data_IF_496967014921
#
_entry.id   IF_496967014921
#
_cell.length_a   1.000
_cell.length_b   1.000
_cell.length_c   1.000
_cell.angle_alpha   90.00
_cell.angle_beta   90.00
_cell.angle_gamma   90.00
#
_symmetry.space_group_name_H-M   'P 1'
#
loop_
_entity.id
_entity.type
_entity.pdbx_description
1 polymer ?
#
# COMPACT_ATOMS: atom_id res chain seq x y z
N UNK A 1 8.32 4.38 -1.25
CA UNK A 1 7.95 4.70 -2.16
C UNK A 1 7.91 6.64 -2.23
N UNK A 2 6.64 7.14 -1.18
CA UNK A 2 5.98 8.27 -1.25
C UNK A 2 7.51 9.07 -0.80
N UNK A 3 7.92 8.82 -0.19
CA UNK A 3 9.02 9.64 -0.06
C UNK A 3 10.15 9.99 -0.74
N UNK A 4 10.38 8.69 -1.89
CA UNK A 4 11.01 9.02 -3.03
C UNK A 4 10.40 10.13 -3.80
N UNK A 5 8.89 10.03 -4.39
CA UNK A 5 8.34 10.91 -4.91
C UNK A 5 8.21 12.04 -3.98
N UNK A 6 8.71 12.35 -2.81
CA UNK A 6 8.71 14.13 -2.23
C UNK A 6 10.14 14.16 -2.68
N UNK A 7 11.29 13.39 -2.56
CA UNK A 7 12.67 13.71 -2.95
C UNK A 7 12.74 14.22 -4.33
N UNK A 8 11.91 13.59 -4.71
CA UNK A 8 11.48 14.15 -6.44
C UNK A 8 10.65 14.92 -6.47
N UNK A 9 10.37 16.18 -5.81
CA UNK A 9 8.97 17.40 -5.79
C UNK A 9 7.59 16.92 -5.68
N UNK A 10 7.50 15.12 -5.87
CA UNK A 10 5.83 15.30 -5.73
C UNK A 10 5.23 14.83 -4.87
N UNK A 11 4.57 15.13 -4.61
CA UNK A 11 3.43 14.79 -2.91
C UNK A 11 1.86 14.51 -3.60
N UNK A 12 2.11 13.18 -3.32
CA UNK A 12 1.37 12.06 -3.51
C UNK A 12 0.19 12.11 -2.19
N UNK A 13 -0.71 12.13 -2.08
CA UNK A 13 -1.58 11.86 -0.48
C UNK A 13 -2.39 10.43 -1.12
N UNK A 14 -2.68 9.51 0.10
CA UNK A 14 -3.80 8.50 -0.52
C UNK A 14 -4.92 8.97 -0.68
N UNK A 15 -5.88 9.07 -1.05
CA UNK A 15 -7.26 9.74 -1.07
C UNK A 15 -8.03 8.50 -0.96
N UNK A 16 -8.03 7.41 -0.87
CA UNK A 16 -8.81 6.24 -0.41
C UNK A 16 -8.25 4.62 -0.04
N UNK A 17 -8.26 4.31 1.09
CA UNK A 17 -7.70 2.87 1.38
C UNK A 17 -8.47 1.99 1.42
N UNK A 18 -8.94 1.38 2.85
CA UNK A 18 -9.86 0.37 2.90
C UNK A 18 -11.22 0.58 2.49
N UNK A 19 -11.84 0.12 2.56
CA UNK A 19 -13.42 0.38 1.98
C UNK A 19 -14.46 -0.46 2.65
N UNK A 20 -15.15 -0.36 3.14
CA UNK A 20 -16.34 -1.36 3.85
C UNK A 20 -17.31 -2.32 2.32
N UNK A 21 -18.27 -3.59 2.73
CA UNK A 21 -18.77 -3.83 1.94
C UNK A 21 -20.05 -2.79 1.20
N UNK A 22 -20.67 -2.10 2.12
CA UNK A 22 -21.72 -1.30 1.62
C UNK A 22 -21.07 0.05 1.33
N UNK A 23 -20.06 0.68 1.13
CA UNK A 23 -19.27 1.54 0.76
C UNK A 23 -18.42 0.90 -0.54
N UNK A 24 -18.38 0.11 -0.96
CA UNK A 24 -18.24 -0.94 -1.79
C UNK A 24 -19.18 -0.96 -3.28
N UNK A 25 -20.64 -1.03 -2.42
CA UNK A 25 -21.80 -1.73 -3.24
C UNK A 25 -22.23 0.05 -3.60
N UNK A 26 -22.14 0.85 -2.70
CA UNK A 26 -22.34 2.73 -2.86
C UNK A 26 -22.08 3.39 -4.43
N UNK A 27 -20.49 3.06 -4.61
CA UNK A 27 -19.87 3.14 -5.58
C UNK A 27 -20.18 2.98 -6.89
N UNK A 28 -20.38 1.31 -6.35
CA UNK A 28 -20.93 0.59 -7.71
C UNK A 28 -22.25 1.01 -8.40
N UNK A 29 -23.17 1.25 -7.51
CA UNK A 29 -24.86 1.78 -7.45
C UNK A 29 -24.50 3.34 -7.99
N UNK A 30 -23.85 4.26 -7.76
CA UNK A 30 -23.25 5.84 -8.19
C UNK A 30 -23.33 5.19 -9.80
N UNK A 31 -21.93 4.77 -10.09
CA UNK A 31 -21.78 4.09 -11.45
C UNK A 31 -22.73 3.48 -12.19
N UNK A 32 -23.46 3.09 -11.80
CA UNK A 32 -24.55 2.44 -12.54
C UNK A 32 -25.68 3.80 -12.99
N UNK A 33 -25.99 4.43 -12.11
CA UNK A 33 -26.76 5.65 -12.27
C UNK A 33 -25.90 6.81 -13.05
N UNK A 34 -25.29 6.55 -13.04
CA UNK A 34 -24.32 7.52 -14.10
C UNK A 34 -24.56 7.43 -15.35
N UNK A 35 -24.10 6.12 -15.57
CA UNK A 35 -24.28 5.79 -16.99
C UNK A 35 -25.72 5.61 -17.53
N UNK A 36 -27.25 5.32 -16.38
CA UNK A 36 -28.01 5.27 -16.88
C UNK A 36 -28.61 7.15 -17.07
N UNK A 37 -28.11 7.64 -16.61
CA UNK A 37 -28.13 9.47 -16.67
C UNK A 37 -27.54 9.65 -17.89
N UNK A 38 -26.61 8.80 -18.58
CA UNK A 38 -25.96 9.03 -19.99
C UNK A 38 -26.45 8.63 -20.79
N UNK A 39 -27.75 8.16 -20.70
CA UNK A 39 -28.96 7.10 -21.49
C UNK A 39 -28.68 5.89 -21.83
N UNK A 40 -27.97 4.99 -21.05
CA UNK A 40 -27.38 3.37 -21.25
C UNK A 40 -28.88 2.69 -20.63
N UNK A 41 -29.36 1.56 -21.08
CA UNK A 41 -30.58 1.25 -20.37
C UNK A 41 -29.85 0.24 -19.18
N UNK A 42 -30.43 0.01 -18.18
CA UNK A 42 -29.78 -0.30 -16.81
C UNK A 42 -29.28 -1.89 -16.97
N UNK A 43 -29.37 -2.84 -18.32
CA UNK A 43 -28.23 -3.93 -18.41
C UNK A 43 -27.08 -3.28 -18.84
N UNK A 44 -26.98 -2.75 -19.45
CA UNK A 44 -25.41 -1.94 -20.58
C UNK A 44 -25.02 -0.77 -19.25
N UNK A 45 -25.46 -0.12 -18.36
CA UNK A 45 -25.29 0.68 -17.38
C UNK A 45 -24.67 -0.47 -16.01
N UNK A 46 -25.05 -1.38 -15.99
CA UNK A 46 -24.65 -2.32 -15.19
C UNK A 46 -23.32 -3.56 -15.60
N UNK A 47 -23.32 -3.68 -17.15
CA UNK A 47 -22.05 -4.06 -17.20
C UNK A 47 -20.81 -3.27 -17.65
N UNK A 48 -21.17 -1.70 -17.94
CA UNK A 48 -19.99 -0.87 -18.37
C UNK A 48 -19.52 -0.50 -16.97
N UNK A 49 -20.81 -0.20 -15.55
CA UNK A 49 -20.11 -0.11 -14.71
C UNK A 49 -19.38 -0.77 -13.66
N UNK A 50 -19.32 -2.31 -14.12
CA UNK A 50 -18.60 -3.51 -13.63
C UNK A 50 -17.41 -3.38 -14.39
N UNK A 51 -16.88 -2.97 -15.24
CA UNK A 51 -15.80 -2.57 -16.23
C UNK A 51 -14.57 -1.73 -15.32
N UNK A 52 -15.49 -0.63 -14.29
CA UNK A 52 -14.65 0.44 -13.71
C UNK A 52 -14.51 0.09 -12.04
N UNK A 53 -15.50 -0.70 -11.42
CA UNK A 53 -15.83 -0.96 -10.15
C UNK A 53 -16.21 -2.23 -10.03
N UNK A 54 -15.11 -2.59 -8.70
CA UNK A 54 -15.30 -4.06 -8.77
C UNK A 54 -16.29 -4.24 -7.83
N UNK A 55 -16.94 -5.60 -7.91
CA UNK A 55 -18.28 -6.60 -6.85
C UNK A 55 -17.78 -6.45 -5.63
N UNK A 56 -18.84 -5.58 -4.82
CA UNK A 56 -18.42 -5.79 -3.44
C UNK A 56 -18.50 -7.31 -3.20
N UNK A 57 -17.25 -7.38 -2.09
CA UNK A 57 -16.88 -8.53 -1.71
C UNK A 57 -15.46 -9.45 -2.83
N UNK A 58 -15.34 -8.18 -3.68
CA UNK A 58 -14.07 -8.71 -4.51
C UNK A 58 -13.59 -7.52 -5.16
N UNK A 59 -13.62 -6.48 -4.26
CA UNK A 59 -12.64 -5.29 -4.17
C UNK A 59 -11.35 -5.23 -3.17
N UNK A 60 -9.93 -4.88 -3.98
CA UNK A 60 -8.75 -5.02 -3.30
C UNK A 60 -8.79 -4.14 -2.02
N UNK A 61 -9.91 -2.74 -2.20
CA UNK A 61 -9.86 -1.94 -1.28
C UNK A 61 -10.42 -2.89 0.40
N UNK A 62 -11.32 -4.00 -0.16
CA UNK A 62 -12.18 -4.28 1.18
C UNK A 62 -11.37 -5.21 1.99
N UNK A 63 -9.93 -5.57 0.99
CA UNK A 63 -8.68 -6.45 1.99
C UNK A 63 -7.71 -5.74 2.32
N UNK A 64 -8.08 -4.04 2.27
CA UNK A 64 -7.12 -2.92 2.82
C UNK A 64 -6.05 -3.25 2.25
N UNK A 65 -5.67 -3.57 1.21
CA UNK A 65 -4.40 -3.85 0.20
C UNK A 65 -3.78 -3.01 -0.77
N UNK A 66 -5.30 -2.51 -1.55
CA UNK A 66 -5.33 -1.32 -1.88
C UNK A 66 -5.41 0.27 -1.63
N UNK A 67 -4.93 0.85 -2.42
CA UNK A 67 -4.99 2.57 -2.17
C UNK A 67 -5.15 3.22 -3.15
N UNK A 68 -5.80 4.39 -3.57
CA UNK A 68 -6.15 5.12 -4.65
C UNK A 68 -5.12 6.25 -4.17
N UNK A 69 -4.51 7.07 -4.91
CA UNK A 69 -3.13 8.07 -4.74
C UNK A 69 -3.82 9.04 -5.45
N UNK A 70 -3.75 10.33 -5.05
CA UNK A 70 -3.36 11.73 -5.39
C UNK A 70 -2.64 12.19 -5.48
N UNK A 71 -2.49 13.86 -6.35
CA UNK A 71 -1.77 14.63 -5.09
C UNK A 71 -2.33 15.55 -4.46
N UNK A 72 -1.30 16.25 -3.62
CA UNK A 72 -1.43 17.75 -3.04
C UNK A 72 -1.73 18.70 -4.08
N UNK A 73 -2.59 19.05 -4.35
CA UNK A 73 -2.84 20.04 -5.07
C UNK A 73 -2.33 21.02 -5.05
N UNK A 74 -1.72 21.26 -3.82
CA UNK A 74 -1.10 22.44 -3.48
C UNK A 74 0.52 22.92 -3.69
N UNK A 75 0.80 21.53 -4.34
CA UNK A 75 2.85 21.22 -4.10
C UNK A 75 2.55 20.27 -5.80
N UNK A 76 1.74 19.11 -6.21
CA UNK A 76 2.36 18.92 -7.26
C UNK A 76 0.28 18.56 -8.00
N UNK A 77 0.41 18.41 -9.31
CA UNK A 77 -1.02 17.84 -9.90
C UNK A 77 -0.85 16.36 -10.20
N UNK A 78 -1.93 16.03 -9.81
CA UNK A 78 -2.64 14.52 -10.38
C UNK A 78 -1.43 13.60 -11.78
N UNK A 79 -1.60 14.40 -12.77
CA UNK A 79 -0.56 14.08 -13.99
C UNK A 79 0.72 13.98 -13.34
N UNK A 80 1.65 14.76 -12.67
CA UNK A 80 2.60 14.75 -12.79
C UNK A 80 2.81 13.65 -11.15
N UNK A 81 1.85 13.43 -10.34
CA UNK A 81 1.96 12.16 -9.35
C UNK A 81 1.67 10.42 -10.17
N UNK A 82 1.03 10.74 -11.04
CA UNK A 82 0.31 9.38 -12.14
C UNK A 82 1.58 9.42 -12.98
N UNK A 83 2.24 10.40 -13.69
CA UNK A 83 3.53 10.06 -14.18
C UNK A 83 4.19 9.47 -13.15
N UNK A 84 4.61 9.97 -12.34
CA UNK A 84 5.92 9.65 -11.38
C UNK A 84 5.29 8.50 -10.68
N UNK A 85 4.34 7.70 -10.59
CA UNK A 85 4.10 6.41 -10.19
C UNK A 85 4.20 5.66 -10.85
N UNK A 86 3.23 5.54 -12.35
CA UNK A 86 3.87 4.89 -13.55
C UNK A 86 5.30 4.39 -13.47
N UNK A 87 6.46 5.76 -13.31
CA UNK A 87 7.92 5.39 -13.89
C UNK A 87 8.44 4.62 -12.53
N UNK A 88 7.61 4.58 -11.28
CA UNK A 88 8.19 4.25 -9.68
C UNK A 88 7.86 3.36 -9.42
N UNK A 89 6.66 3.33 -9.35
CA UNK A 89 5.95 2.26 -8.03
C UNK A 89 6.23 0.75 -8.10
N UNK A 90 6.56 0.42 -9.39
CA UNK A 90 7.05 -0.80 -9.57
C UNK A 90 8.49 -1.43 -8.60
N UNK A 91 9.27 -0.32 -7.90
CA UNK A 91 10.35 -0.45 -7.14
C UNK A 91 10.00 -0.70 -6.10
N UNK A 92 8.95 -0.98 -5.56
CA UNK A 92 8.18 -0.70 -3.99
C UNK A 92 7.42 -2.07 -4.54
N UNK A 93 7.26 -3.21 -3.48
CA UNK A 93 6.01 -4.03 -3.82
C UNK A 93 6.32 -5.35 -3.03
N UNK A 94 5.55 -6.17 -3.04
CA UNK A 94 4.84 -7.65 -2.29
C UNK A 94 3.95 -8.56 -3.11
N UNK A 95 3.77 -9.50 -3.61
CA UNK A 95 2.96 -10.49 -3.67
C UNK A 95 2.41 -11.41 -2.96
N UNK A 96 1.52 -11.66 -3.09
CA UNK A 96 1.13 -13.07 -1.99
C UNK A 96 -0.07 -13.89 -3.10
N UNK A 97 0.02 -15.07 -2.44
CA UNK A 97 -1.03 -16.23 -2.62
C UNK A 97 -2.18 -16.76 -1.42
N UNK A 98 -2.55 -18.00 -1.75
CA UNK A 98 -3.02 -18.59 -0.33
C UNK A 98 -2.26 -19.79 0.63
N UNK A 99 -0.54 -19.75 -0.49
CA UNK A 99 0.54 -20.17 0.67
C UNK A 99 1.43 -19.35 1.13
N UNK A 100 1.52 -18.18 0.92
CA UNK A 100 2.26 -16.86 1.39
C UNK A 100 2.66 -15.60 0.97
N UNK A 101 4.30 -15.54 0.99
CA UNK A 101 4.64 -13.83 -0.24
C UNK A 101 5.25 -14.80 -1.18
N UNK A 102 5.11 -14.23 -2.63
CA UNK A 102 5.15 -15.32 -3.65
C UNK A 102 6.54 -14.42 -4.11
N UNK A 103 6.51 -13.04 -3.93
CA UNK A 103 7.39 -12.33 -4.10
C UNK A 103 7.36 -10.83 -3.41
N UNK A 104 8.86 -10.20 -2.58
CA UNK A 104 8.95 -9.13 -2.15
C UNK A 104 10.35 -8.83 -2.66
N UNK A 105 9.77 -7.05 -2.88
CA UNK A 105 11.16 -6.47 -3.57
C UNK A 105 11.17 -4.75 -2.84
N UNK A 106 12.43 -4.65 -2.69
CA UNK A 106 12.46 -3.30 -2.52
C UNK A 106 13.68 -2.57 -3.13
N UNK A 107 13.69 -1.65 -3.57
CA UNK A 107 14.55 -1.03 -4.62
C UNK A 107 14.72 0.63 -4.14
N UNK A 108 15.96 1.21 -3.53
CA UNK A 108 16.21 2.03 -3.85
C UNK A 108 17.00 3.14 -4.72
N UNK A 109 17.04 4.23 -4.75
CA UNK A 109 17.67 5.67 -5.48
C UNK A 109 18.13 6.72 -4.42
N UNK A 110 19.50 6.52 -4.71
CA UNK A 110 20.06 8.13 -3.96
C UNK A 110 19.93 9.02 -5.03
N UNK A 111 20.05 10.12 -4.09
CA UNK A 111 19.68 11.38 -4.66
C UNK A 111 20.08 12.01 -6.03
N UNK A 112 21.66 11.38 -5.95
CA UNK A 112 22.48 11.81 -7.58
C UNK A 112 22.97 10.21 -8.08
N UNK A 113 22.00 9.37 -7.60
CA UNK A 113 22.26 7.84 -8.53
C UNK A 113 21.04 8.03 -10.03
N UNK A 114 21.88 7.49 -11.04
CA UNK A 114 20.98 7.31 -12.09
C UNK A 114 20.55 6.27 -12.43
N UNK A 115 20.34 4.78 -11.75
CA UNK A 115 19.64 4.22 -11.49
C UNK A 115 19.39 3.59 -10.17
N UNK A 116 18.50 2.85 -10.21
CA UNK A 116 18.10 2.04 -8.89
C UNK A 116 19.47 0.76 -8.39
N UNK A 117 18.89 0.88 -7.33
CA UNK A 117 19.71 -0.34 -6.37
C UNK A 117 18.76 -1.17 -5.71
N UNK A 118 18.84 -2.43 -5.93
CA UNK A 118 18.01 -3.49 -5.10
C UNK A 118 18.37 -3.28 -3.68
N UNK A 119 17.90 -3.28 -2.80
CA UNK A 119 17.94 -3.54 -1.37
C UNK A 119 17.89 -5.02 -0.87
N UNK A 120 16.69 -5.26 -1.46
CA UNK A 120 16.49 -7.02 -1.18
C UNK A 120 15.22 -7.42 -2.33
N UNK A 121 15.65 -8.80 -2.53
CA UNK A 121 14.47 -9.54 -3.56
C UNK A 121 14.31 -10.48 -3.01
N UNK A 122 13.43 -11.00 -3.13
CA UNK A 122 12.97 -12.57 -2.68
C UNK A 122 11.81 -13.41 -4.37
N UNK A 123 11.92 -14.04 -4.85
CA UNK A 123 10.75 -14.63 -5.59
C UNK A 123 10.46 -16.14 -5.74
N UNK A 124 9.15 -16.43 -5.36
CA UNK A 124 9.32 -17.84 -5.45
C UNK A 124 9.55 -18.94 -6.31
N UNK A 125 9.11 -18.28 -7.64
CA UNK A 125 9.32 -18.83 -8.87
C UNK A 125 10.70 -19.68 -9.32
N UNK A 126 11.69 -18.74 -9.21
CA UNK A 126 12.92 -18.85 -9.54
C UNK A 126 13.80 -19.24 -8.23
N UNK A 127 13.18 -19.46 -7.05
CA UNK A 127 13.84 -19.27 -5.69
C UNK A 127 14.87 -18.58 -5.52
N UNK A 128 14.91 -17.51 -5.70
CA UNK A 128 15.75 -16.38 -5.85
C UNK A 128 15.57 -15.55 -4.13
N UNK A 129 16.42 -15.27 -3.45
CA UNK A 129 16.84 -14.65 -2.36
C UNK A 129 18.17 -13.89 -2.24
N UNK A 130 17.71 -12.19 -3.08
CA UNK A 130 18.62 -11.36 -2.62
C UNK A 130 18.65 -10.35 -1.14
N UNK A 131 19.69 -10.84 -0.23
CA UNK A 131 19.55 -9.67 0.55
C UNK A 131 20.70 -8.62 0.46
N UNK A 132 21.65 -8.28 -0.03
CA UNK A 132 22.71 -7.76 -0.72
C UNK A 132 22.36 -6.50 -0.48
N UNK A 133 21.86 -5.87 0.01
CA UNK A 133 21.42 -4.42 0.38
C UNK A 133 21.80 -4.95 2.08
N UNK A 134 21.81 -5.21 2.56
CA UNK A 134 22.10 -5.21 4.44
C UNK A 134 22.90 -6.45 4.64
N UNK A 135 23.41 -5.22 5.83
CA UNK A 135 24.93 -5.99 6.16
C UNK A 135 24.86 -7.88 6.50
N UNK A 136 26.04 -8.45 6.29
CA UNK A 136 26.44 -10.00 6.19
C UNK A 136 25.85 -10.44 7.45
N UNK A 137 26.17 -9.49 8.82
CA UNK A 137 25.10 -10.53 9.89
C UNK A 137 23.79 -10.62 9.65
N UNK A 138 23.07 -9.79 9.03
CA UNK A 138 21.82 -9.61 8.95
C UNK A 138 21.57 -10.29 8.16
N UNK A 139 21.53 -10.39 6.76
CA UNK A 139 21.26 -11.40 5.84
C UNK A 139 21.22 -13.09 6.52
N UNK A 140 22.44 -13.63 6.96
CA UNK A 140 22.57 -15.19 7.42
C UNK A 140 21.69 -14.91 8.59
N UNK A 141 20.99 -14.10 9.47
CA UNK A 141 20.34 -14.73 10.05
C UNK A 141 18.44 -14.00 9.57
N UNK A 142 18.59 -13.27 8.93
CA UNK A 142 17.08 -13.23 7.86
C UNK A 142 17.01 -14.49 7.16
N UNK A 143 17.87 -15.17 6.43
CA UNK A 143 18.02 -16.36 5.62
C UNK A 143 17.66 -17.84 6.35
N UNK A 144 18.11 -17.64 7.33
CA UNK A 144 17.49 -18.91 8.52
C UNK A 144 16.33 -18.85 9.09
N UNK A 145 16.01 -17.60 9.60
CA UNK A 145 14.50 -17.39 10.01
C UNK A 145 13.79 -17.46 9.12
N UNK A 146 13.32 -16.77 7.55
CA UNK A 146 12.53 -16.41 6.83
C UNK A 146 11.13 -17.53 6.66
N UNK A 147 10.16 -17.47 7.01
CA UNK A 147 9.39 -18.14 6.64
C UNK A 147 8.54 -17.55 5.19
N UNK A 148 7.83 -18.66 4.62
CA UNK A 148 6.83 -17.92 3.34
C UNK A 148 5.87 -16.89 3.64
N UNK A 149 5.17 -17.06 4.94
CA UNK A 149 4.37 -15.89 4.93
C UNK A 149 4.69 -15.03 5.94
N UNK A 150 6.24 -14.52 6.18
CA UNK A 150 6.78 -13.82 6.51
C UNK A 150 7.42 -12.60 6.01
N UNK A 151 7.05 -11.46 5.71
CA UNK A 151 7.42 -10.35 4.93
C UNK A 151 8.99 -9.98 5.42
N UNK A 152 10.04 -9.95 4.26
CA UNK A 152 11.68 -9.48 5.13
C UNK A 152 11.47 -8.08 5.84
N UNK A 153 10.76 -7.42 5.24
CA UNK A 153 10.65 -6.02 6.06
C UNK A 153 10.41 -6.39 7.61
N UNK A 154 8.81 -7.35 7.51
CA UNK A 154 8.93 -7.52 9.18
C UNK A 154 9.66 -8.43 9.98
N UNK A 155 10.44 -9.35 9.58
CA UNK A 155 11.45 -9.86 9.70
C UNK A 155 12.89 -9.33 10.32
N UNK A 156 13.03 -8.59 9.28
CA UNK A 156 14.41 -7.90 9.78
C UNK A 156 13.97 -6.57 10.69
N UNK A 157 12.93 -6.10 10.68
CA UNK A 157 12.66 -5.11 11.77
C UNK A 157 12.77 -6.09 13.32
N UNK A 158 12.10 -7.33 13.36
CA UNK A 158 12.30 -7.94 14.78
C UNK A 158 13.38 -8.32 14.95
N UNK A 159 14.41 -8.64 13.98
CA UNK A 159 15.66 -8.80 14.05
C UNK A 159 16.34 -7.62 14.37
N UNK A 160 16.00 -6.41 14.37
CA UNK A 160 16.74 -5.02 14.64
C UNK A 160 17.19 -4.38 13.67
N UNK A 161 17.63 -4.92 11.84
CA UNK A 161 17.95 -4.66 10.83
C UNK A 161 17.34 -3.18 10.80
N UNK A 162 17.86 -2.24 10.83
CA UNK A 162 17.85 -0.51 10.97
C UNK A 162 16.82 -0.43 10.03
N UNK A 163 16.98 -0.45 8.72
CA UNK A 163 16.01 -0.15 7.28
C UNK A 163 14.96 -0.50 7.69
N UNK A 164 14.96 -1.84 7.90
CA UNK A 164 13.40 -2.46 8.51
C UNK A 164 13.08 -1.98 9.47
N UNK A 165 13.41 -1.78 10.32
CA UNK A 165 12.78 -1.19 11.58
C UNK A 165 12.19 0.49 11.00
N UNK A 166 12.74 1.25 10.75
CA UNK A 166 12.69 2.27 10.28
C UNK A 166 11.08 2.22 9.29
N UNK A 167 11.04 1.05 8.19
CA UNK A 167 9.92 1.17 7.56
C UNK A 167 8.74 0.79 8.35
N UNK A 168 8.99 -0.19 9.34
CA UNK A 168 7.84 -0.88 10.65
C UNK A 168 7.84 0.32 11.16
N UNK A 169 8.68 0.98 11.70
CA UNK A 169 7.90 2.00 12.53
C UNK A 169 7.28 3.05 12.29
N UNK A 170 7.54 3.56 10.95
CA UNK A 170 6.70 4.58 9.79
C UNK A 170 5.22 4.11 9.59
N UNK A 171 4.99 2.79 9.14
CA UNK A 171 3.56 2.28 9.04
C UNK A 171 3.32 2.65 10.85
N UNK A 172 3.57 2.12 11.66
CA UNK A 172 2.90 2.15 13.19
C UNK A 172 2.84 4.05 13.54
N UNK A 173 3.64 4.92 12.64
CA UNK A 173 3.69 6.40 13.17
C UNK A 173 2.39 6.93 11.95
N UNK A 174 1.71 6.47 11.37
CA UNK A 174 1.03 6.63 10.16
C UNK A 174 -0.40 6.84 11.18
N UNK A 175 -0.92 8.05 10.94
CA UNK A 175 -2.40 8.22 11.96
C UNK A 175 -3.66 8.02 10.59
N UNK A 176 -4.55 7.10 10.99
CA UNK A 176 -4.96 6.76 10.43
C UNK A 176 -6.51 8.25 10.39
N UNK A 177 -7.10 8.68 9.28
CA UNK A 177 -7.98 9.90 9.26
C UNK A 177 -9.35 9.96 9.60
N UNK A 178 -9.63 8.68 10.04
CA UNK A 178 -10.94 8.15 10.39
C UNK A 178 -11.26 7.27 10.63
N UNK A 179 -11.20 6.72 12.33
CA UNK A 179 -11.91 5.68 13.01
C UNK A 179 -13.28 6.17 13.34
N UNK A 180 -14.28 5.70 12.66
CA UNK A 180 -15.70 5.50 12.48
C UNK A 180 -15.75 4.09 12.69
N UNK A 181 -16.74 4.06 13.84
CA UNK A 181 -17.88 2.80 13.61
C UNK A 181 -18.58 2.90 12.54
N UNK A 182 -19.57 1.75 11.76
CA UNK A 182 -20.26 1.71 10.88
C UNK A 182 -21.13 2.94 10.72
N UNK A 183 -21.51 3.24 12.19
CA UNK A 183 -22.23 4.67 12.47
C UNK A 183 -21.85 5.66 12.23
N UNK A 184 -20.25 6.39 11.72
CA UNK A 184 -19.70 7.09 11.56
C UNK A 184 -19.39 7.82 12.86
N UNK A 185 -19.30 6.92 13.55
CA UNK A 185 -18.90 7.33 15.44
C UNK A 185 -17.85 7.30 15.17
N UNK A 186 -16.85 8.03 15.97
CA UNK A 186 -15.37 7.98 16.43
C UNK A 186 -15.05 6.99 17.69
N UNK A 187 -14.15 6.23 17.04
CA UNK A 187 -13.70 5.31 18.50
C UNK A 187 -13.03 5.34 19.40
N UNK A 188 -12.61 4.82 20.21
CA UNK A 188 -11.68 5.32 21.62
C UNK A 188 -10.28 4.69 21.11
N UNK A 189 -9.37 5.43 21.71
CA UNK A 189 -8.11 5.07 21.10
C UNK A 189 -7.42 3.63 21.97
N UNK A 190 -8.49 3.06 22.73
CA UNK A 190 -8.00 2.01 23.54
C UNK A 190 -8.30 0.78 23.18
N UNK A 191 -9.60 0.38 21.95
CA UNK A 191 -9.63 -0.84 21.08
C UNK A 191 -8.34 -1.38 20.30
N UNK A 192 -8.49 -2.50 20.42
CA UNK A 192 -7.47 -3.43 19.59
C UNK A 192 -7.26 -3.64 18.04
N UNK A 193 -6.66 -2.48 17.74
CA UNK A 193 -6.44 -2.05 16.40
C UNK A 193 -6.60 -2.98 15.19
N UNK A 194 -5.30 -3.88 15.51
CA UNK A 194 -5.54 -5.42 15.08
C UNK A 194 -6.33 -6.15 14.72
N UNK A 195 -6.88 -6.28 15.87
CA UNK A 195 -8.19 -7.45 15.55
C UNK A 195 -9.35 -6.92 15.04
N UNK A 196 -9.78 -5.29 15.18
CA UNK A 196 -10.89 -4.83 14.55
C UNK A 196 -10.20 -4.52 13.03
N UNK A 197 -9.33 -3.90 12.60
CA UNK A 197 -9.04 -3.89 10.89
C UNK A 197 -8.97 -4.95 10.42
N UNK A 198 -8.38 -5.95 10.85
CA UNK A 198 -8.61 -7.77 10.09
C UNK A 198 -9.96 -8.29 10.16
N UNK A 199 -10.94 -7.75 11.34
CA UNK A 199 -12.24 -8.34 10.86
C UNK A 199 -13.11 -7.09 9.95
N UNK A 200 -12.60 -6.08 9.28
CA UNK A 200 -13.03 -5.13 8.62
C UNK A 200 -14.13 -4.30 9.73
N UNK A 201 -13.81 -4.39 10.78
CA UNK A 201 -14.82 -3.60 11.64
C UNK A 201 -14.62 -1.54 11.56
N UNK A 202 -13.69 -1.51 10.64
CA UNK A 202 -13.73 0.00 10.66
C UNK A 202 -13.28 0.62 9.02
N UNK A 203 -13.68 1.82 8.64
CA UNK A 203 -13.50 2.57 7.35
C UNK A 203 -12.28 3.14 7.93
N UNK A 204 -11.04 2.88 7.72
CA UNK A 204 -9.74 3.56 7.73
C UNK A 204 -9.01 4.27 6.66
N UNK A 205 -8.81 5.41 6.66
CA UNK A 205 -8.45 6.48 5.75
C UNK A 205 -7.09 6.35 6.04
N UNK A 206 -5.64 5.54 5.56
CA UNK A 206 -4.26 6.03 6.23
C UNK A 206 -3.78 6.91 6.21
N UNK A 207 -3.18 8.36 6.97
CA UNK A 207 -2.28 9.37 6.72
C UNK A 207 -1.07 8.73 6.66
N UNK A 208 -0.63 9.02 5.33
CA UNK A 208 0.62 8.76 5.12
C UNK A 208 1.99 9.87 5.54
N UNK A 209 2.68 9.80 6.97
CA UNK A 209 3.78 10.82 6.86
C UNK A 209 4.78 10.59 6.41
N UNK A 210 6.07 11.39 6.14
CA UNK A 210 7.16 11.21 5.88
C UNK A 210 8.52 10.33 6.55
N UNK A 211 9.16 9.23 5.90
CA UNK A 211 10.13 8.74 6.81
C UNK A 211 11.27 8.92 5.86
N UNK A 212 12.58 8.93 6.21
CA UNK A 212 13.54 8.84 5.87
C UNK A 212 14.10 8.11 6.16
N UNK A 213 14.22 6.90 5.44
CA UNK A 213 15.23 5.29 5.66
C UNK A 213 16.58 5.48 5.08
N UNK A 214 16.49 6.48 3.99
CA UNK A 214 17.93 6.39 3.14
C UNK A 214 19.06 7.49 3.92
N UNK A 215 19.05 8.11 5.00
CA UNK A 215 20.18 8.60 5.65
C UNK A 215 21.31 8.07 5.28
N UNK A 216 22.19 7.82 4.79
CA UNK A 216 23.62 7.43 5.52
C UNK A 216 24.03 8.02 6.71
N UNK A 217 24.43 7.30 7.35
CA UNK A 217 25.43 7.23 8.92
C UNK A 217 26.60 8.04 8.48
#
# INVERSE_FOLDING_TARGET
>A
MFDAARKDGIYPVVWEGYRTYEEQQKILDDKIKAYINEGYSQSRAERTAKEWVALPGTSEHQLGIAVDINADKSKSSNDEAYTWLAANAHNYGFCIDKEGVTEEWLNSKAKSARKYSTVFYRGTSDDELDLSGFPKSSRDNIQVALEKQVLIISLGAKLKVGKCKAIRDWFLANEFADFVDEAGSRIRKDESYEKNYLIGKYGAIPTLKSIDIFKED
#
